data_IF_146821579461
#
_entry.id   IF_146821579461
#
_cell.length_a   1.000
_cell.length_b   1.000
_cell.length_c   1.000
_cell.angle_alpha   90.00
_cell.angle_beta   90.00
_cell.angle_gamma   90.00
#
_symmetry.space_group_name_H-M   'P 1'
#
loop_
_entity.id
_entity.type
_entity.pdbx_description
1 polymer ?
#
# COMPACT_ATOMS: atom_id res chain seq x y z
N UNK A 1 -20.61 3.87 2.71
CA UNK A 1 -20.90 2.86 1.31
C UNK A 1 -19.36 2.11 1.10
N UNK A 2 -19.32 0.72 1.28
CA UNK A 2 -17.94 0.33 1.31
C UNK A 2 -17.52 0.08 0.24
N UNK A 3 -18.09 0.49 -1.10
CA UNK A 3 -18.11 0.67 -2.36
C UNK A 3 -16.74 2.11 -2.20
N UNK A 4 -16.63 3.21 -1.47
CA UNK A 4 -15.53 4.09 -1.64
C UNK A 4 -14.61 4.01 -0.78
N UNK A 5 -13.96 2.55 -0.27
CA UNK A 5 -13.32 1.81 0.26
C UNK A 5 -12.55 1.36 -0.87
N UNK A 6 -13.13 1.20 -1.67
CA UNK A 6 -12.04 -0.34 -2.99
C UNK A 6 -11.31 0.43 -3.84
N UNK A 7 -11.64 2.22 -4.14
CA UNK A 7 -10.27 2.75 -4.68
C UNK A 7 -8.60 2.75 -4.05
N UNK A 8 -9.23 2.73 -2.38
CA UNK A 8 -7.56 2.99 -1.28
C UNK A 8 -7.56 1.30 -1.18
N UNK A 9 -7.74 0.26 -1.58
CA UNK A 9 -7.92 -1.11 -1.39
C UNK A 9 -7.32 -1.22 -2.76
N UNK A 10 -7.62 -1.06 -4.16
CA UNK A 10 -6.81 -0.89 -5.49
C UNK A 10 -5.30 0.05 -5.20
N UNK A 11 -5.57 1.33 -4.77
CA UNK A 11 -4.06 1.79 -4.91
C UNK A 11 -3.10 1.25 -3.73
N UNK A 12 -3.64 0.52 -2.50
CA UNK A 12 -2.37 -0.33 -2.00
C UNK A 12 -2.15 -1.35 -2.38
N UNK A 13 -3.47 -1.90 -3.15
CA UNK A 13 -2.23 -3.43 -4.08
C UNK A 13 -1.54 -3.00 -5.02
N UNK A 14 -1.66 -2.02 -6.08
CA UNK A 14 -0.69 -1.33 -6.71
C UNK A 14 0.43 -1.15 -6.44
N UNK A 15 -0.17 -0.49 -5.28
CA UNK A 15 1.69 0.22 -4.60
C UNK A 15 2.36 -0.70 -3.88
N UNK A 16 1.99 -2.02 -3.03
CA UNK A 16 2.48 -3.16 -3.08
C UNK A 16 3.16 -3.93 -4.06
N UNK A 17 2.02 -4.38 -5.26
CA UNK A 17 2.95 -5.00 -6.36
C UNK A 17 4.12 -4.13 -6.99
N UNK A 18 3.92 -2.69 -7.23
CA UNK A 18 5.11 -1.74 -7.48
C UNK A 18 6.62 -1.78 -6.68
N UNK A 19 6.24 -2.07 -5.34
CA UNK A 19 7.17 -1.86 -4.44
C UNK A 19 7.89 -3.03 -4.50
N UNK A 20 7.11 -4.43 -4.12
CA UNK A 20 7.93 -5.56 -4.72
C UNK A 20 8.57 -5.92 -5.74
N UNK A 21 7.79 -5.17 -6.82
CA UNK A 21 8.53 -5.35 -8.46
C UNK A 21 9.90 -4.83 -8.21
N UNK A 22 10.17 -3.23 -7.57
CA UNK A 22 11.20 -2.82 -7.85
C UNK A 22 11.82 -3.11 -6.92
N UNK A 23 11.63 -3.71 -5.49
CA UNK A 23 12.79 -4.28 -4.65
C UNK A 23 13.32 -5.62 -5.10
N UNK A 24 12.63 -6.23 -5.95
CA UNK A 24 12.96 -7.33 -6.96
C UNK A 24 14.28 -6.88 -8.20
N UNK A 25 13.70 -5.76 -8.59
CA UNK A 25 14.37 -5.08 -10.03
C UNK A 25 15.95 -5.13 -9.28
N UNK A 26 15.49 -4.36 -8.10
CA UNK A 26 17.09 -3.85 -7.70
C UNK A 26 17.95 -4.54 -6.64
N UNK A 27 17.34 -5.56 -6.17
CA UNK A 27 18.16 -6.36 -5.03
C UNK A 27 18.02 -8.22 -5.31
N UNK A 28 17.31 -8.16 -6.18
CA UNK A 28 16.95 -9.71 -6.83
C UNK A 28 16.09 -10.34 -6.14
N UNK A 29 16.67 -11.63 -6.10
CA UNK A 29 15.85 -12.38 -5.07
C UNK A 29 16.01 -11.86 -3.55
N UNK A 30 14.50 -12.23 -3.33
CA UNK A 30 14.45 -11.41 -1.67
C UNK A 30 13.52 -12.14 -1.19
N UNK A 31 13.82 -12.71 0.24
CA UNK A 31 13.25 -13.11 1.36
C UNK A 31 11.63 -13.18 1.38
N UNK A 32 11.12 -13.99 1.42
CA UNK A 32 9.80 -13.49 1.58
C UNK A 32 9.28 -12.67 2.93
N UNK A 33 10.14 -12.94 3.45
CA UNK A 33 9.74 -12.31 5.39
C UNK A 33 10.11 -10.77 4.64
N UNK A 34 11.11 -10.44 4.36
CA UNK A 34 11.01 -8.64 3.31
C UNK A 34 9.74 -8.07 2.62
N UNK A 35 9.80 -9.06 1.60
CA UNK A 35 8.50 -8.94 0.66
C UNK A 35 6.96 -8.53 1.78
N UNK A 36 6.92 -8.98 2.66
CA UNK A 36 5.95 -8.98 3.56
C UNK A 36 5.95 -8.09 4.93
N UNK A 37 7.27 -7.29 4.97
CA UNK A 37 7.44 -6.67 6.26
C UNK A 37 7.39 -5.17 5.41
N UNK A 38 7.51 -5.33 3.79
CA UNK A 38 7.47 -4.04 2.78
C UNK A 38 6.15 -3.83 3.07
N UNK A 39 4.99 -4.39 2.39
CA UNK A 39 3.71 -4.74 2.42
C UNK A 39 3.10 -4.26 3.66
N UNK A 40 3.09 -4.27 5.01
CA UNK A 40 2.89 -4.19 6.01
C UNK A 40 3.21 -2.74 6.25
N UNK A 41 4.26 -2.05 5.89
CA UNK A 41 5.33 -1.16 6.06
C UNK A 41 4.17 -0.06 4.99
N UNK A 42 3.39 -0.41 3.92
CA UNK A 42 2.95 0.23 3.03
C UNK A 42 1.31 0.35 3.43
N UNK A 43 0.73 -0.96 4.19
CA UNK A 43 -0.46 -0.97 4.39
C UNK A 43 -0.76 0.06 5.59
N UNK A 44 0.29 0.25 6.25
CA UNK A 44 0.57 1.52 7.72
C UNK A 44 0.63 2.81 7.06
N UNK A 45 1.53 2.88 6.34
CA UNK A 45 1.74 4.51 5.75
C UNK A 45 0.41 4.96 4.77
N UNK A 46 0.17 4.26 4.68
CA UNK A 46 -1.21 4.21 3.35
C UNK A 46 -2.25 5.57 4.02
N UNK A 47 -2.97 5.44 5.27
CA UNK A 47 -3.71 5.97 6.19
C UNK A 47 -3.00 7.37 6.12
N UNK A 48 -1.72 7.06 6.99
CA UNK A 48 -1.61 8.56 6.93
C UNK A 48 -0.82 9.84 5.55
N UNK A 49 -0.74 8.93 4.57
CA UNK A 49 -0.70 9.08 2.73
C UNK A 49 -1.62 9.89 2.49
N UNK A 50 -3.07 9.22 3.02
CA UNK A 50 -4.35 9.54 1.86
C UNK A 50 -4.62 10.88 2.65
N UNK A 51 -4.34 11.27 4.41
CA UNK A 51 -4.88 11.38 5.08
C UNK A 51 -4.16 13.06 4.96
N UNK A 52 -2.92 13.10 4.84
CA UNK A 52 -2.21 14.21 3.99
C UNK A 52 -2.25 14.78 2.64
N UNK A 53 -2.96 14.22 2.23
CA UNK A 53 -3.85 14.53 0.67
C UNK A 53 -4.84 14.94 0.43
N UNK A 54 -5.83 14.84 1.22
CA UNK A 54 -7.37 15.20 1.59
C UNK A 54 -7.91 14.12 0.98
N UNK A 55 -7.74 12.98 0.94
CA UNK A 55 -8.66 12.15 -0.38
C UNK A 55 -8.90 11.03 0.83
N UNK A 56 -9.54 11.50 2.22
CA UNK A 56 -9.41 10.41 3.22
C UNK A 56 -11.11 10.28 2.90
N UNK A 57 -11.58 8.82 2.74
CA UNK A 57 -13.16 8.19 2.79
C UNK A 57 -13.45 8.72 3.68
N UNK A 58 -14.84 9.53 4.23
CA UNK A 58 -15.29 9.75 5.54
C UNK A 58 -15.76 8.38 5.89
N UNK A 59 -15.64 7.44 5.51
CA UNK A 59 -15.38 6.26 6.58
C UNK A 59 -14.58 5.99 7.48
N UNK A 60 -13.53 6.23 7.10
CA UNK A 60 -12.23 6.33 8.40
C UNK A 60 -12.24 7.99 9.23
N UNK A 61 -13.37 8.57 9.53
CA UNK A 61 -14.07 9.79 10.04
C UNK A 61 -14.14 8.37 11.74
#
# INVERSE_FOLDING_TARGET
MILALVPHYLAMLVAIVIAVFLLRTYLGQVVLLAEFALALVIVFLYPFAVRRLGIEPGIWE
#
